data_IF_053111468037
#
_entry.id   IF_053111468037
#
_cell.length_a   1.000
_cell.length_b   1.000
_cell.length_c   1.000
_cell.angle_alpha   90.00
_cell.angle_beta   90.00
_cell.angle_gamma   90.00
#
_symmetry.space_group_name_H-M   'P 1'
#
loop_
_entity.id
_entity.type
_entity.pdbx_description
1 polymer ?
#
# COMPACT_ATOMS: atom_id res chain seq x y z
N UNK A 1 11.78 63.68 15.43
CA UNK A 1 10.51 64.86 15.04
C UNK A 1 9.95 65.00 14.34
N UNK A 2 8.99 64.85 13.69
CA UNK A 2 8.16 63.95 12.60
C UNK A 2 7.15 65.33 12.80
N UNK A 3 7.10 66.62 12.22
CA UNK A 3 5.75 67.29 11.68
C UNK A 3 4.77 67.00 11.25
N UNK A 4 3.49 67.08 11.33
CA UNK A 4 2.35 66.96 10.88
C UNK A 4 2.54 67.59 9.66
N UNK A 5 1.62 66.92 8.83
CA UNK A 5 1.29 68.07 6.86
C UNK A 5 0.95 69.22 7.53
N UNK A 6 0.11 69.01 8.44
CA UNK A 6 -1.00 70.86 8.83
C UNK A 6 0.30 71.67 9.29
N UNK A 7 1.43 71.00 9.98
CA UNK A 7 2.27 72.14 10.63
C UNK A 7 3.07 72.63 9.39
N UNK A 8 3.63 71.16 8.31
CA UNK A 8 4.84 71.75 7.83
C UNK A 8 3.83 72.87 6.73
N UNK A 9 2.74 72.99 6.30
CA UNK A 9 1.72 73.61 5.83
C UNK A 9 1.95 75.51 6.44
N UNK A 10 1.66 75.45 7.64
CA UNK A 10 1.58 76.50 8.43
C UNK A 10 2.82 77.17 8.50
N UNK A 11 3.99 76.46 8.83
CA UNK A 11 5.49 76.83 8.34
C UNK A 11 6.03 77.39 6.97
N UNK A 12 5.53 76.46 6.01
CA UNK A 12 5.64 76.67 4.63
C UNK A 12 5.18 78.48 4.61
N UNK A 13 3.36 78.38 4.97
CA UNK A 13 2.53 79.58 4.81
C UNK A 13 3.24 81.02 5.08
N UNK A 14 4.12 81.24 6.25
CA UNK A 14 4.35 81.77 7.59
C UNK A 14 5.64 81.85 7.10
N UNK A 15 6.12 81.38 6.09
CA UNK A 15 7.76 81.89 5.49
C UNK A 15 7.23 81.99 4.13
N UNK A 16 6.66 82.03 3.41
CA UNK A 16 5.85 82.45 2.15
C UNK A 16 5.26 84.17 2.44
N UNK A 17 4.95 84.51 3.64
CA UNK A 17 3.83 85.14 4.26
C UNK A 17 5.26 86.41 4.61
N UNK A 18 5.94 86.05 4.86
CA UNK A 18 7.68 86.91 5.32
C UNK A 18 8.49 86.60 4.10
N UNK A 19 8.92 86.91 2.72
CA UNK A 19 9.69 86.85 2.16
C UNK A 19 9.26 88.21 1.08
N UNK A 20 8.93 89.32 1.33
CA UNK A 20 8.46 90.40 0.20
C UNK A 20 9.23 90.23 -1.14
N UNK A 21 8.58 89.54 -2.59
CA UNK A 21 9.25 89.64 -3.39
C UNK A 21 9.51 90.52 -3.92
N UNK A 22 10.80 91.16 -4.51
CA UNK A 22 11.55 92.44 -4.51
C UNK A 22 10.58 92.85 -5.89
N UNK A 23 9.77 92.35 -6.88
CA UNK A 23 9.14 92.54 -7.86
C UNK A 23 8.07 92.36 -8.23
N UNK A 24 7.17 91.62 -7.39
CA UNK A 24 5.72 91.46 -7.30
C UNK A 24 5.82 90.58 -8.88
N UNK A 25 6.58 89.82 -9.31
CA UNK A 25 6.18 88.25 -10.55
C UNK A 25 6.06 87.53 -10.00
N UNK A 26 5.82 86.68 -8.91
CA UNK A 26 5.93 85.63 -8.46
C UNK A 26 4.72 85.88 -7.17
N UNK A 27 3.71 85.32 -7.21
CA UNK A 27 2.48 85.25 -6.04
C UNK A 27 2.80 83.68 -5.80
N UNK A 28 2.55 84.02 -4.36
CA UNK A 28 3.00 82.40 -4.00
C UNK A 28 1.72 81.23 -4.42
N UNK A 29 0.38 81.35 -4.54
CA UNK A 29 -0.34 81.01 -5.10
C UNK A 29 -0.66 80.56 -6.79
N UNK A 30 0.22 81.47 -7.37
CA UNK A 30 0.49 80.64 -9.06
C UNK A 30 1.95 79.59 -9.06
N UNK A 31 3.08 79.95 -7.97
CA UNK A 31 4.11 79.00 -7.89
C UNK A 31 4.30 77.28 -7.14
N UNK A 32 3.41 77.55 -6.33
CA UNK A 32 2.53 76.32 -5.95
C UNK A 32 2.21 75.33 -6.57
N UNK A 33 1.23 75.24 -7.43
CA UNK A 33 0.65 74.46 -8.52
C UNK A 33 1.89 73.82 -9.28
N UNK A 34 2.84 74.78 -9.57
CA UNK A 34 3.77 74.48 -10.74
C UNK A 34 5.11 73.84 -10.09
N UNK A 35 5.22 73.75 -8.68
CA UNK A 35 5.78 73.25 -7.80
C UNK A 35 5.56 71.94 -7.53
N UNK A 36 4.62 71.66 -7.18
CA UNK A 36 4.00 70.47 -7.10
C UNK A 36 3.74 69.54 -8.43
N UNK A 37 3.50 70.51 -9.20
CA UNK A 37 3.59 69.26 -10.39
C UNK A 37 5.02 69.17 -10.81
N UNK A 38 5.54 69.81 -10.63
CA UNK A 38 7.60 69.38 -11.51
C UNK A 38 8.18 68.62 -10.02
N UNK A 39 7.81 68.63 -8.78
CA UNK A 39 8.52 67.18 -7.23
C UNK A 39 7.69 66.61 -7.59
N UNK A 40 6.46 66.16 -8.60
CA UNK A 40 5.73 64.75 -8.44
C UNK A 40 6.07 64.04 -7.75
N UNK A 41 5.74 64.07 -6.24
CA UNK A 41 5.79 63.00 -4.58
C UNK A 41 5.21 61.76 -5.82
N UNK A 42 5.49 61.08 -6.86
CA UNK A 42 4.54 60.10 -6.96
C UNK A 42 5.13 58.88 -6.04
N UNK A 43 3.74 58.63 -5.68
CA UNK A 43 3.69 57.69 -4.25
C UNK A 43 4.76 56.62 -4.62
N UNK A 44 6.02 56.36 -4.20
CA UNK A 44 7.10 55.49 -4.32
C UNK A 44 6.65 54.36 -3.14
N UNK A 45 6.05 54.57 -2.41
CA UNK A 45 5.68 53.79 -1.17
C UNK A 45 4.55 52.69 -2.07
N UNK A 46 3.43 53.01 -2.14
CA UNK A 46 2.41 52.53 -3.04
C UNK A 46 3.16 51.78 -4.34
N UNK A 47 3.68 52.22 -4.63
CA UNK A 47 4.76 51.19 -6.10
C UNK A 47 5.43 49.79 -5.12
N UNK A 48 6.10 50.26 -4.45
CA UNK A 48 7.04 49.23 -3.45
C UNK A 48 6.10 48.11 -2.82
N UNK A 49 4.91 48.25 -2.08
CA UNK A 49 4.20 47.51 -1.45
C UNK A 49 3.38 46.53 -2.43
N UNK A 50 3.26 47.22 -3.70
CA UNK A 50 1.93 46.39 -4.97
C UNK A 50 3.63 45.74 -5.41
N UNK A 51 4.43 45.70 -5.71
CA UNK A 51 5.58 45.20 -6.01
C UNK A 51 5.98 43.93 -5.00
N UNK A 52 5.90 44.10 -3.80
CA UNK A 52 6.33 42.73 -2.81
C UNK A 52 5.14 42.34 -2.56
N UNK A 53 4.05 43.04 -2.71
CA UNK A 53 2.60 42.10 -2.50
C UNK A 53 2.63 41.46 -3.96
N UNK A 54 3.00 41.75 -5.26
CA UNK A 54 3.11 40.40 -6.33
C UNK A 54 4.39 39.33 -5.56
N UNK A 55 5.31 39.91 -5.32
CA UNK A 55 6.70 38.90 -5.42
C UNK A 55 6.10 38.00 -4.14
N UNK A 56 5.48 38.40 -2.88
CA UNK A 56 4.88 37.62 -2.28
C UNK A 56 3.79 36.34 -2.78
N UNK A 57 2.82 37.24 -3.22
CA UNK A 57 2.18 36.19 -4.58
C UNK A 57 2.44 35.06 -5.34
N UNK A 58 3.83 35.05 -6.06
CA UNK A 58 4.70 34.45 -6.84
C UNK A 58 5.40 33.57 -5.86
N UNK A 59 5.70 33.71 -5.03
CA UNK A 59 6.48 32.84 -4.08
C UNK A 59 5.22 31.79 -3.24
N UNK A 60 4.29 32.55 -3.09
CA UNK A 60 3.16 31.52 -2.60
C UNK A 60 2.51 30.84 -3.32
N UNK A 61 2.32 31.04 -4.55
CA UNK A 61 1.54 30.11 -5.47
C UNK A 61 3.32 29.19 -6.09
N UNK A 62 4.33 29.19 -6.11
CA UNK A 62 5.61 28.86 -6.63
C UNK A 62 5.50 27.66 -5.41
N UNK A 63 5.47 28.12 -3.79
CA UNK A 63 5.51 26.97 -3.19
C UNK A 63 4.31 26.17 -2.62
N UNK A 64 3.25 26.65 -3.19
CA UNK A 64 1.97 25.63 -3.34
C UNK A 64 1.85 24.69 -4.71
N UNK A 65 2.24 25.23 -5.58
CA UNK A 65 2.76 24.22 -7.01
C UNK A 65 3.38 23.14 -6.38
N UNK A 66 4.69 23.88 -6.03
CA UNK A 66 5.81 22.81 -5.41
C UNK A 66 5.34 21.50 -4.26
N UNK A 67 4.52 22.36 -3.42
CA UNK A 67 4.26 21.16 -2.08
C UNK A 67 2.78 20.14 -2.83
N UNK A 68 2.22 21.10 -4.13
CA UNK A 68 1.11 19.80 -4.83
C UNK A 68 2.02 19.05 -5.57
N UNK A 69 2.81 19.35 -6.34
CA UNK A 69 3.92 18.48 -6.52
C UNK A 69 4.44 17.64 -6.43
N UNK A 70 4.99 17.85 -4.79
CA UNK A 70 5.40 16.91 -3.99
C UNK A 70 4.26 15.88 -3.44
N UNK A 71 3.10 15.86 -3.12
CA UNK A 71 1.90 15.17 -2.64
C UNK A 71 1.34 14.51 -3.71
N UNK A 72 2.02 14.91 -5.21
CA UNK A 72 0.66 14.56 -6.47
C UNK A 72 1.96 12.96 -6.44
N UNK A 73 3.10 13.20 -6.33
CA UNK A 73 4.12 11.76 -6.63
C UNK A 73 3.79 10.74 -5.94
N UNK A 74 3.32 9.44 -7.24
CA UNK A 74 3.61 8.47 -6.71
C UNK A 74 4.41 8.02 -5.28
N UNK A 75 3.87 6.89 -4.73
CA UNK A 75 4.16 6.82 -3.90
C UNK A 75 5.65 5.68 -4.38
N UNK A 76 6.79 5.36 -3.83
CA UNK A 76 8.17 4.38 -4.07
C UNK A 76 7.45 2.68 -3.78
N UNK A 77 7.12 2.17 -4.58
CA UNK A 77 6.44 0.53 -4.49
C UNK A 77 8.12 -0.29 -3.85
N UNK A 78 7.98 -0.58 -2.48
CA UNK A 78 9.07 -1.60 -2.02
C UNK A 78 8.05 -2.89 -2.61
N UNK A 79 9.27 -4.36 -2.94
CA UNK A 79 8.75 -5.37 -3.18
C UNK A 79 9.72 -6.55 -2.18
N UNK A 80 8.71 -7.12 -1.38
CA UNK A 80 9.53 -8.20 -0.76
C UNK A 80 9.47 -9.42 -1.28
N UNK A 81 10.34 -10.15 -1.27
CA UNK A 81 10.32 -11.84 -1.76
C UNK A 81 10.96 -12.76 -1.09
N UNK A 82 10.51 -13.80 -0.90
CA UNK A 82 11.12 -15.11 -0.25
C UNK A 82 11.34 -16.04 -1.29
N UNK A 83 12.52 -16.75 -1.25
CA UNK A 83 12.65 -17.97 -1.51
C UNK A 83 12.31 -19.09 -0.34
N UNK A 84 13.16 -20.66 0.10
CA UNK A 84 12.58 -21.19 0.60
C UNK A 84 12.69 -21.06 1.91
N UNK A 85 12.09 -19.99 2.59
CA UNK A 85 12.46 -18.96 4.25
C UNK A 85 10.77 -18.41 4.05
N UNK A 86 10.34 -18.54 5.33
CA UNK A 86 9.45 -17.61 5.51
C UNK A 86 10.01 -16.44 6.23
N UNK A 87 9.24 -15.07 6.07
CA UNK A 87 9.70 -13.88 5.97
C UNK A 87 9.11 -13.07 6.74
N UNK A 88 9.05 -12.63 7.91
CA UNK A 88 8.13 -11.16 8.27
C UNK A 88 8.39 -9.85 8.25
N UNK A 89 7.53 -9.04 7.49
CA UNK A 89 7.82 -7.53 7.11
C UNK A 89 6.47 -6.75 7.86
N UNK A 90 7.46 -5.61 8.52
CA UNK A 90 6.24 -4.89 9.13
C UNK A 90 5.95 -3.75 7.97
N UNK A 91 4.93 -3.34 7.63
CA UNK A 91 4.09 -2.57 6.96
C UNK A 91 4.43 -0.97 7.41
N UNK A 92 4.04 0.19 6.55
CA UNK A 92 4.01 1.42 7.10
C UNK A 92 2.70 1.85 7.93
N UNK A 93 1.98 1.23 7.66
CA UNK A 93 0.57 1.47 8.59
C UNK A 93 0.42 0.67 10.34
N UNK A 94 1.53 -0.50 10.28
CA UNK A 94 1.89 -1.04 11.63
C UNK A 94 1.47 -2.69 11.12
N UNK A 95 0.63 -2.84 10.24
CA UNK A 95 0.14 -4.23 9.99
C UNK A 95 2.02 -5.03 10.04
N UNK A 96 1.21 -6.33 10.26
CA UNK A 96 2.36 -7.40 10.27
C UNK A 96 1.80 -8.64 9.31
N UNK A 97 3.07 -8.64 8.11
CA UNK A 97 2.57 -9.92 6.83
C UNK A 97 4.09 -10.67 7.09
N UNK A 98 3.62 -11.71 7.33
CA UNK A 98 4.30 -13.35 7.21
C UNK A 98 4.40 -13.97 5.93
N UNK A 99 5.47 -13.32 4.65
CA UNK A 99 5.66 -14.41 3.55
C UNK A 99 6.01 -15.99 3.51
N UNK A 100 4.86 -16.58 2.75
CA UNK A 100 5.55 -18.07 2.86
C UNK A 100 6.20 -18.03 1.91
N UNK A 101 7.24 -19.19 1.38
CA UNK A 101 8.04 -19.99 0.94
C UNK A 101 7.46 -19.55 -0.89
N UNK A 102 8.80 -18.66 -1.49
CA UNK A 102 8.41 -18.10 -2.86
C UNK A 102 7.06 -17.26 -2.92
N UNK A 103 7.17 -16.31 -2.27
CA UNK A 103 5.90 -15.29 -2.18
C UNK A 103 6.69 -13.85 -2.42
N UNK A 104 6.14 -13.65 -2.80
CA UNK A 104 6.61 -11.67 -2.95
C UNK A 104 5.04 -11.23 -3.03
N UNK A 105 5.61 -9.47 -2.07
CA UNK A 105 4.53 -8.79 -1.74
C UNK A 105 5.05 -7.30 -1.88
N UNK A 106 4.34 -6.70 -2.58
CA UNK A 106 4.24 -5.56 -3.44
C UNK A 106 4.10 -4.69 -2.15
N UNK A 107 4.22 -3.37 -1.87
CA UNK A 107 4.03 -2.29 -1.17
C UNK A 107 4.69 -0.98 -1.08
N UNK A 108 3.55 0.54 -1.32
CA UNK A 108 4.14 1.72 -1.11
C UNK A 108 4.71 2.08 -0.34
N UNK A 109 5.85 2.84 -0.20
CA UNK A 109 6.54 3.12 1.36
C UNK A 109 5.86 3.92 2.06
N UNK A 110 4.65 4.47 1.96
CA UNK A 110 3.63 5.43 2.47
C UNK A 110 2.36 4.97 1.59
N UNK A 111 1.24 4.82 2.46
CA UNK A 111 -0.32 4.76 2.16
C UNK A 111 -0.91 6.33 1.37
N UNK A 112 -1.19 6.81 0.68
CA UNK A 112 -1.28 8.09 0.06
C UNK A 112 -2.79 7.93 -0.22
N UNK A 113 -3.50 7.16 -0.63
CA UNK A 113 -5.10 7.10 -0.94
C UNK A 113 -5.66 6.65 0.28
N UNK A 114 -7.02 6.42 -0.19
CA UNK A 114 -7.93 6.08 0.94
C UNK A 114 -7.69 4.74 1.34
N UNK A 115 -7.30 3.53 0.54
CA UNK A 115 -7.33 2.71 0.62
C UNK A 115 -5.82 2.49 1.08
N UNK A 116 -5.88 1.37 1.55
CA UNK A 116 -4.19 0.58 2.10
C UNK A 116 -3.84 -0.58 0.70
N UNK A 117 -3.41 -0.14 0.03
CA UNK A 117 -3.73 -1.62 -1.19
C UNK A 117 -1.59 -2.01 -0.84
N UNK A 118 -1.91 -3.59 -0.97
CA UNK A 118 -0.71 -4.09 -1.26
C UNK A 118 -0.86 -5.10 -2.38
N UNK A 119 0.24 -6.02 -3.59
CA UNK A 119 0.03 -6.78 -3.93
C UNK A 119 0.90 -8.44 -3.62
N UNK A 120 -0.13 -9.25 -3.52
CA UNK A 120 0.58 -10.62 -3.14
C UNK A 120 0.73 -11.52 -4.48
N UNK A 121 1.92 -12.25 -4.60
CA UNK A 121 1.81 -13.22 -5.27
C UNK A 121 2.81 -14.62 -4.52
N UNK A 122 1.73 -15.58 -4.32
CA UNK A 122 2.40 -16.93 -3.23
C UNK A 122 1.61 -17.02 -2.36
N UNK A 123 2.09 -16.78 -0.33
CA UNK A 123 1.15 -17.29 0.30
C UNK A 123 2.30 -16.94 1.07
N UNK A 124 0.34 -15.57 2.15
CA UNK A 124 1.02 -14.75 3.12
C UNK A 124 0.07 -14.80 4.44
N UNK A 125 0.04 -14.69 5.77
CA UNK A 125 -0.70 -14.85 6.77
C UNK A 125 -0.31 -12.71 6.93
N UNK A 126 -1.60 -12.15 6.99
CA UNK A 126 -1.35 -11.15 7.42
C UNK A 126 -2.43 -10.55 8.70
N UNK A 127 -1.39 -9.85 9.96
CA UNK A 127 -2.01 -9.33 10.91
C UNK A 127 -2.65 -7.92 10.59
N UNK A 128 -3.53 -7.51 10.26
CA UNK A 128 -3.75 -5.86 9.67
C UNK A 128 -4.00 -4.62 10.88
N UNK A 129 -3.38 -3.71 10.84
CA UNK A 129 -3.75 -3.04 11.83
C UNK A 129 -4.83 -2.31 11.84
N UNK A 130 -5.90 -2.16 12.93
CA UNK A 130 -7.34 -1.30 12.54
C UNK A 130 -7.49 -0.33 12.23
N UNK A 131 -8.17 -0.16 11.35
CA UNK A 131 -8.50 1.13 10.39
C UNK A 131 -9.84 0.73 9.83
N UNK A 132 -11.14 1.43 10.64
CA UNK A 132 -12.22 1.44 9.84
C UNK A 132 -12.48 2.53 8.55
N UNK A 133 -11.49 3.61 8.50
CA UNK A 133 -11.82 4.33 7.77
C UNK A 133 -10.74 4.31 6.63
N UNK A 134 -9.94 3.71 6.33
CA UNK A 134 -8.56 3.15 5.75
C UNK A 134 -8.67 1.94 5.24
N UNK A 135 -9.46 1.22 4.54
CA UNK A 135 -9.75 -0.51 4.31
C UNK A 135 -8.17 -0.95 3.72
N UNK A 136 -7.90 -2.34 4.09
CA UNK A 136 -6.18 -2.68 3.25
C UNK A 136 -7.33 -4.05 2.67
N UNK A 137 -6.63 -3.67 1.09
CA UNK A 137 -7.08 -4.25 0.48
C UNK A 137 -5.49 -4.93 -0.01
N UNK A 138 -6.14 -6.66 -0.07
CA UNK A 138 -4.54 -7.76 -0.75
C UNK A 138 -5.07 -8.10 -2.16
N UNK A 139 -4.77 -7.31 -3.05
CA UNK A 139 -5.29 -7.73 -4.48
C UNK A 139 -4.03 -8.74 -4.63
N UNK A 140 -4.56 -10.01 -5.54
CA UNK A 140 -3.73 -11.10 -6.13
C UNK A 140 -4.17 -10.85 -7.71
N UNK A 141 -3.52 -11.93 -8.46
CA UNK A 141 -3.75 -11.38 -9.82
C UNK A 141 -5.27 -11.94 -10.17
N UNK A 142 -6.13 -12.91 -9.15
CA UNK A 142 -7.41 -13.17 -9.58
C UNK A 142 -8.58 -12.76 -8.79
N UNK A 143 -8.33 -12.65 -7.63
CA UNK A 143 -9.56 -12.00 -6.29
C UNK A 143 -8.50 -10.67 -5.89
N UNK A 144 -9.08 -9.77 -5.22
CA UNK A 144 -8.67 -8.83 -3.87
C UNK A 144 -9.87 -8.99 -3.18
N UNK A 145 -9.18 -8.94 -1.82
CA UNK A 145 -9.22 -9.28 -0.59
C UNK A 145 -9.57 -7.98 0.31
N UNK A 146 -10.67 -7.98 1.05
CA UNK A 146 -10.76 -6.42 1.95
C UNK A 146 -10.81 -6.26 2.98
N UNK A 147 -10.60 -6.24 4.22
CA UNK A 147 -10.28 -6.28 5.53
C UNK A 147 -10.49 -4.62 6.12
N UNK A 148 -10.59 -4.47 7.51
CA UNK A 148 -10.69 -3.22 8.47
C UNK A 148 -9.84 -3.73 9.77
N UNK A 149 -9.07 -4.85 9.72
CA UNK A 149 -8.34 -4.99 10.95
C UNK A 149 -8.57 -6.40 10.83
N UNK A 150 -7.41 -6.98 10.90
CA UNK A 150 -8.22 -8.57 10.52
C UNK A 150 -6.58 -9.41 10.61
N UNK A 151 -7.28 -10.81 11.20
CA UNK A 151 -6.57 -11.94 10.90
C UNK A 151 -6.32 -12.85 9.95
N UNK A 152 -6.11 -13.02 8.75
CA UNK A 152 -6.16 -13.95 7.75
C UNK A 152 -5.00 -14.80 7.16
N UNK A 153 -5.29 -15.61 6.06
CA UNK A 153 -4.08 -16.12 5.27
C UNK A 153 -4.73 -16.40 3.79
N UNK A 154 -3.90 -16.19 3.29
CA UNK A 154 -3.97 -15.72 1.83
C UNK A 154 -3.32 -16.43 0.89
N UNK A 155 -3.65 -17.48 0.47
CA UNK A 155 -2.82 -18.05 -0.95
C UNK A 155 -3.54 -18.37 -1.95
N UNK A 156 -2.17 -17.39 -2.69
CA UNK A 156 -2.62 -16.95 -4.14
C UNK A 156 -1.05 -17.53 -5.02
N UNK A 157 -0.65 -18.53 -4.91
CA UNK A 157 0.72 -18.90 -5.55
C UNK A 157 0.04 -19.15 -7.07
N UNK A 158 0.73 -18.33 -8.27
CA UNK A 158 0.07 -18.52 -9.59
C UNK A 158 -0.08 -19.50 -10.15
N UNK A 159 0.88 -20.61 -10.04
CA UNK A 159 0.58 -21.97 -10.78
C UNK A 159 -0.57 -22.92 -10.24
N UNK A 160 -1.22 -22.60 -9.15
CA UNK A 160 -2.17 -22.92 -8.33
C UNK A 160 -3.37 -22.54 -8.82
N UNK A 161 -4.41 -23.86 -8.98
CA UNK A 161 -5.91 -23.89 -9.46
C UNK A 161 -6.72 -22.78 -8.87
N UNK A 162 -6.37 -22.83 -7.56
CA UNK A 162 -7.66 -21.96 -6.86
C UNK A 162 -7.03 -20.77 -6.05
N UNK A 163 -7.59 -20.11 -5.40
CA UNK A 163 -6.34 -18.86 -4.37
C UNK A 163 -8.25 -19.15 -3.10
N UNK A 164 -7.42 -18.87 -1.74
CA UNK A 164 -7.82 -19.80 -0.48
C UNK A 164 -7.41 -17.98 -0.08
N UNK A 165 -8.70 -18.06 0.77
CA UNK A 165 -8.60 -17.18 1.61
C UNK A 165 -9.04 -17.30 2.91
N UNK A 166 -8.25 -17.52 3.91
CA UNK A 166 -8.40 -18.12 5.14
C UNK A 166 -8.90 -16.94 6.57
N UNK A 167 -10.04 -17.00 7.10
CA UNK A 167 -10.28 -16.00 8.17
C UNK A 167 -10.42 -16.50 8.96
N UNK A 168 -8.80 -15.97 10.18
CA UNK A 168 -8.78 -16.57 12.08
C UNK A 168 -9.69 -15.39 12.81
N UNK A 169 -9.99 -14.27 12.42
CA UNK A 169 -10.14 -12.86 13.60
C UNK A 169 -10.54 -11.89 12.61
N UNK A 170 -11.62 -11.42 13.08
CA UNK A 170 -12.45 -10.47 12.16
C UNK A 170 -13.44 -10.20 11.42
N UNK A 171 -13.04 -10.02 10.16
CA UNK A 171 -14.03 -10.19 8.98
C UNK A 171 -12.95 -9.91 7.98
N UNK A 172 -13.74 -10.31 6.65
CA UNK A 172 -12.79 -10.54 5.16
C UNK A 172 -13.63 -10.08 4.17
N UNK A 173 -13.73 -9.59 3.18
CA UNK A 173 -14.78 -9.57 2.15
C UNK A 173 -13.57 -9.67 1.20
N UNK A 174 -14.15 -10.74 0.20
CA UNK A 174 -13.33 -11.45 -1.14
C UNK A 174 -14.06 -11.52 -2.39
N UNK A 175 -13.36 -10.39 -3.05
CA UNK A 175 -14.02 -10.19 -3.89
C UNK A 175 -13.48 -10.69 -6.06
N UNK A 176 -13.67 -11.29 -6.60
CA UNK A 176 -13.16 -11.38 -7.85
C UNK A 176 -12.30 -9.90 -8.82
N UNK A 177 -11.98 -9.59 -9.62
CA UNK A 177 -11.17 -8.53 -10.38
C UNK A 177 -12.32 -7.37 -10.55
N UNK A 178 -13.60 -8.40 -11.44
CA UNK A 178 -14.30 -7.49 -11.78
C UNK A 178 -15.80 -7.30 -10.96
N UNK A 179 -15.30 -7.60 -9.47
CA UNK A 179 -16.83 -7.56 -8.77
C UNK A 179 -18.04 -8.28 -8.99
N UNK A 180 -17.97 -8.91 -9.79
CA UNK A 180 -19.00 -10.23 -10.20
C UNK A 180 -19.34 -10.76 -9.39
N UNK A 181 -18.59 -11.38 -8.20
CA UNK A 181 -19.12 -11.89 -7.12
C UNK A 181 -17.88 -11.37 -6.14
N UNK A 182 -18.52 -11.21 -4.95
CA UNK A 182 -18.31 -11.40 -3.72
C UNK A 182 -18.78 -12.20 -2.38
N UNK A 183 -18.37 -12.49 -1.51
CA UNK A 183 -18.24 -12.94 -0.43
C UNK A 183 -17.75 -12.79 0.98
N UNK A 184 -18.25 -12.56 1.95
CA UNK A 184 -18.28 -11.64 3.07
C UNK A 184 -18.03 -13.35 4.31
N UNK A 185 -16.84 -13.54 5.04
CA UNK A 185 -15.79 -14.42 5.81
C UNK A 185 -16.32 -13.80 7.17
N UNK A 186 -16.55 -15.33 7.97
CA UNK A 186 -16.41 -15.34 8.98
C UNK A 186 -15.39 -15.81 10.18
N UNK A 187 -15.18 -15.59 11.26
CA UNK A 187 -13.88 -16.75 11.59
C UNK A 187 -14.12 -18.27 11.30
N UNK A 188 -13.47 -18.62 11.41
CA UNK A 188 -12.94 -20.52 10.46
C UNK A 188 -13.51 -20.57 9.33
N UNK A 189 -13.89 -19.58 8.05
CA UNK A 189 -14.17 -19.97 7.05
C UNK A 189 -13.07 -19.35 6.51
N UNK A 190 -13.15 -20.56 5.14
CA UNK A 190 -12.14 -19.89 4.02
C UNK A 190 -13.05 -19.96 2.84
N UNK A 191 -12.88 -18.97 1.84
CA UNK A 191 -13.01 -18.63 0.76
C UNK A 191 -12.33 -19.38 -0.57
N UNK A 192 -12.62 -20.13 -1.23
CA UNK A 192 -12.05 -20.54 -2.45
C UNK A 192 -12.67 -20.42 -3.65
N UNK A 193 -11.60 -19.80 -4.20
CA UNK A 193 -12.06 -19.07 -5.77
C UNK A 193 -11.18 -19.75 -6.92
N UNK A 194 -11.67 -20.41 -7.48
CA UNK A 194 -11.35 -21.64 -8.79
C UNK A 194 -11.03 -20.54 -9.87
N UNK A 195 -9.49 -20.63 -10.36
CA UNK A 195 -9.20 -19.73 -11.49
C UNK A 195 -9.77 -19.99 -12.59
N UNK A 196 -10.07 -21.68 -12.88
CA UNK A 196 -10.92 -21.41 -14.23
C UNK A 196 -12.30 -21.87 -14.74
N UNK A 197 -12.62 -21.82 -13.39
CA UNK A 197 -14.47 -21.98 -13.53
C UNK A 197 -14.99 -20.43 -12.72
N UNK A 198 -13.85 -19.43 -12.66
CA UNK A 198 -14.84 -18.45 -11.84
C UNK A 198 -15.25 -18.25 -10.78
N UNK A 199 -15.43 -19.47 -10.07
CA UNK A 199 -16.39 -19.53 -9.43
C UNK A 199 -15.72 -19.34 -7.44
N UNK A 200 -16.37 -18.69 -6.64
CA UNK A 200 -16.05 -18.55 -5.60
C UNK A 200 -16.63 -19.10 -4.24
N UNK A 201 -16.31 -20.02 -3.31
CA UNK A 201 -17.07 -20.97 -2.69
C UNK A 201 -16.84 -20.87 -1.56
N UNK A 202 -17.34 -21.25 -0.37
CA UNK A 202 -17.29 -21.09 1.07
C UNK A 202 -17.02 -22.76 1.80
N UNK A 203 -16.21 -22.95 2.36
CA UNK A 203 -16.49 -23.58 3.51
C UNK A 203 -15.74 -23.81 4.77
N UNK A 204 -16.77 -24.35 5.85
CA UNK A 204 -16.27 -24.36 7.08
C UNK A 204 -15.00 -25.19 7.27
N UNK A 205 -14.08 -24.47 8.26
CA UNK A 205 -13.21 -25.05 8.61
C UNK A 205 -12.93 -25.94 9.98
N UNK A 206 -12.49 -26.97 10.62
CA UNK A 206 -12.60 -27.44 12.39
C UNK A 206 -11.44 -26.41 12.78
N UNK A 207 -10.54 -25.71 12.16
CA UNK A 207 -9.78 -25.12 12.97
C UNK A 207 -8.72 -24.48 11.88
N UNK A 208 -9.11 -23.04 11.79
CA UNK A 208 -8.14 -22.19 11.00
C UNK A 208 -7.00 -21.82 10.69
N UNK A 209 -6.01 -22.20 12.13
CA UNK A 209 -5.23 -22.34 12.76
C UNK A 209 -4.25 -23.35 11.38
N UNK A 210 -4.68 -24.35 11.58
CA UNK A 210 -4.52 -25.31 10.81
C UNK A 210 -3.64 -25.11 9.31
N UNK A 211 -4.26 -23.59 8.51
CA UNK A 211 -4.21 -23.21 7.40
C UNK A 211 -2.58 -22.25 7.57
N UNK A 212 -2.20 -21.97 8.58
CA UNK A 212 -1.19 -20.98 8.83
C UNK A 212 -0.05 -21.98 9.86
N UNK A 213 -0.51 -23.03 9.60
CA UNK A 213 0.90 -24.05 10.88
C UNK A 213 2.33 -24.00 9.91
N UNK A 214 2.41 -23.58 8.79
CA UNK A 214 3.08 -23.28 7.92
C UNK A 214 4.56 -22.39 8.51
N UNK A 215 4.03 -21.06 9.09
CA UNK A 215 4.30 -20.07 9.88
C UNK A 215 5.61 -20.33 11.46
N UNK A 216 5.43 -21.80 11.24
CA UNK A 216 6.07 -22.98 12.02
C UNK A 216 7.09 -23.83 11.90
N UNK A 217 6.94 -23.95 10.21
CA UNK A 217 7.53 -25.09 9.66
C UNK A 217 6.86 -26.53 9.71
N UNK A 218 5.48 -26.24 9.92
CA UNK A 218 4.39 -27.55 10.60
C UNK A 218 3.81 -28.11 9.03
N UNK A 219 3.39 -28.85 8.55
CA UNK A 219 2.16 -29.28 7.74
C UNK A 219 1.52 -30.49 8.51
N UNK A 220 0.44 -30.03 8.24
CA UNK A 220 -0.81 -30.67 8.81
C UNK A 220 -1.49 -31.02 7.36
N UNK A 221 -1.81 -32.32 6.93
CA UNK A 221 -3.13 -33.18 6.09
C UNK A 221 -4.06 -33.72 7.07
N UNK A 222 -5.55 -32.82 6.74
CA UNK A 222 -6.11 -33.73 7.04
C UNK A 222 -7.28 -33.94 6.39
N UNK A 223 -7.16 -35.03 5.93
CA UNK A 223 -8.36 -35.75 4.64
C UNK A 223 -8.17 -35.10 3.48
N UNK A 224 -6.89 -34.64 3.10
CA UNK A 224 -6.25 -33.54 1.57
C UNK A 224 -5.99 -34.50 1.10
N UNK A 225 -6.70 -34.60 -0.75
CA UNK A 225 -6.58 -35.23 -1.87
C UNK A 225 -4.37 -34.87 -1.55
N UNK A 226 -3.92 -36.40 -2.47
CA UNK A 226 -2.30 -36.25 -2.97
C UNK A 226 -2.02 -35.42 -4.01
N UNK A 227 -2.73 -34.58 -4.62
CA UNK A 227 -2.75 -33.67 -5.55
C UNK A 227 -2.27 -32.40 -4.73
N UNK A 228 -3.74 -31.48 -3.70
CA UNK A 228 -3.40 -30.67 -3.02
C UNK A 228 -1.69 -31.06 -1.97
N UNK A 229 -1.65 -31.89 -1.35
CA UNK A 229 -0.75 -32.10 -0.87
C UNK A 229 0.62 -32.07 -1.49
N UNK A 230 0.52 -32.69 -3.12
CA UNK A 230 1.87 -32.45 -3.95
C UNK A 230 2.23 -30.92 -3.80
N UNK A 231 1.16 -30.26 -4.16
CA UNK A 231 1.06 -28.74 -4.60
C UNK A 231 1.86 -28.17 -3.19
N UNK A 232 1.38 -28.26 -2.49
CA UNK A 232 1.77 -27.80 -0.88
C UNK A 232 2.98 -27.80 -0.95
N UNK A 233 3.41 -28.77 -0.68
CA UNK A 233 5.30 -29.38 -0.77
C UNK A 233 6.17 -28.76 -2.24
N UNK A 234 5.05 -28.91 -3.53
CA UNK A 234 6.04 -28.50 -4.55
C UNK A 234 5.89 -26.76 -4.24
N UNK A 235 5.14 -25.76 -3.30
CA UNK A 235 5.73 -24.82 -3.19
C UNK A 235 6.29 -24.24 -1.57
N UNK A 236 6.59 -25.07 -0.88
CA UNK A 236 6.80 -25.40 -0.24
C UNK A 236 8.71 -25.11 -0.33
N UNK A 237 8.43 -26.01 -0.48
CA UNK A 237 10.27 -26.67 -1.33
C UNK A 237 11.13 -25.95 -2.63
N UNK A 238 10.01 -25.59 -3.41
CA UNK A 238 10.89 -24.82 -4.55
C UNK A 238 10.64 -26.16 -5.36
N UNK A 239 10.23 -27.15 -5.61
CA UNK A 239 10.46 -28.51 -6.35
C UNK A 239 9.17 -28.50 -7.19
N UNK A 240 9.57 -29.61 -8.11
CA UNK A 240 8.32 -29.89 -9.05
C UNK A 240 7.47 -31.00 -8.45
N UNK A 241 6.33 -32.02 -8.12
CA UNK A 241 6.11 -32.96 -7.86
C UNK A 241 5.12 -33.21 -8.73
N UNK A 242 5.06 -34.63 -9.38
CA UNK A 242 4.25 -35.07 -10.50
C UNK A 242 3.73 -36.06 -10.29
N UNK A 243 2.26 -36.31 -10.43
CA UNK A 243 1.57 -37.21 -9.97
C UNK A 243 1.19 -38.21 -10.90
N UNK A 244 2.21 -39.22 -11.63
CA UNK A 244 2.25 -40.29 -12.61
C UNK A 244 0.59 -40.99 -13.05
N UNK A 245 0.31 -41.24 -11.84
CA UNK A 245 -1.09 -42.22 -12.01
C UNK A 245 -1.84 -41.34 -11.49
N UNK A 246 -3.29 -40.61 -12.23
CA UNK A 246 -4.60 -40.26 -11.90
C UNK A 246 -5.31 -40.45 -10.46
N UNK A 247 -5.10 -42.23 -11.00
CA UNK A 247 -5.91 -42.75 -9.94
C UNK A 247 -5.30 -42.07 -8.56
N UNK A 248 -3.96 -41.82 -8.08
CA UNK A 248 -3.81 -41.13 -6.81
C UNK A 248 -3.86 -39.46 -6.88
N UNK A 249 -4.30 -38.63 -7.66
CA UNK A 249 -4.40 -37.45 -7.44
C UNK A 249 -5.15 -37.55 -6.09
N UNK A 250 -6.64 -38.11 -6.31
CA UNK A 250 -7.74 -38.01 -5.51
C UNK A 250 -7.42 -38.69 -3.95
N UNK A 251 -6.39 -39.69 -4.04
CA UNK A 251 -6.25 -40.23 -2.65
C UNK A 251 -6.25 -39.40 -1.22
N UNK A 252 -6.54 -39.34 -1.00
CA UNK A 252 -6.92 -38.81 0.64
C UNK A 252 -5.72 -39.33 1.52
N UNK A 253 -5.11 -38.27 2.28
CA UNK A 253 -4.27 -38.41 3.47
C UNK A 253 -4.38 -38.09 4.54
N UNK A 254 -4.36 -38.30 5.76
CA UNK A 254 -4.00 -37.55 6.87
C UNK A 254 -2.64 -37.63 7.54
N UNK A 255 -2.11 -37.45 7.69
CA UNK A 255 -0.85 -36.72 8.23
C UNK A 255 -0.27 -35.28 9.15
N UNK A 256 0.61 -35.25 9.87
CA UNK A 256 0.87 -34.15 10.47
C UNK A 256 2.58 -34.35 10.66
N UNK A 257 3.26 -33.28 10.29
CA UNK A 257 4.53 -33.22 10.53
C UNK A 257 4.78 -32.03 11.10
N UNK A 258 5.51 -31.65 12.39
CA UNK A 258 5.23 -30.79 13.58
C UNK A 258 6.95 -30.26 13.85
N UNK A 259 8.01 -30.80 13.28
CA UNK A 259 9.50 -30.49 14.18
C UNK A 259 10.68 -29.99 12.55
N UNK A 260 9.80 -29.52 11.58
CA UNK A 260 10.68 -29.12 10.77
C UNK A 260 11.07 -29.65 9.23
N UNK A 261 10.32 -31.39 9.37
CA UNK A 261 10.84 -31.96 8.53
C UNK A 261 11.23 -31.77 7.30
N UNK A 262 12.44 -31.72 6.75
CA UNK A 262 12.26 -31.52 5.33
C UNK A 262 11.74 -32.87 4.05
N UNK A 263 11.66 -32.00 2.80
CA UNK A 263 10.78 -32.58 1.76
C UNK A 263 10.96 -34.04 1.84
N UNK A 264 12.38 -34.41 2.08
CA UNK A 264 12.64 -36.19 2.01
C UNK A 264 12.23 -36.80 2.96
N UNK A 265 12.11 -36.38 4.55
CA UNK A 265 11.73 -36.52 5.28
C UNK A 265 10.22 -36.78 5.42
N UNK A 266 9.47 -36.18 4.64
CA UNK A 266 7.86 -35.98 4.38
C UNK A 266 7.97 -37.53 3.62
N UNK A 267 8.16 -37.52 2.42
CA UNK A 267 8.09 -38.31 1.64
C UNK A 267 8.05 -39.34 2.30
N UNK A 268 9.47 -39.27 2.99
CA UNK A 268 9.90 -40.93 3.17
C UNK A 268 8.56 -41.79 4.28
N UNK A 269 8.29 -40.88 4.88
CA UNK A 269 7.03 -41.40 6.30
C UNK A 269 6.09 -41.53 5.15
N UNK A 270 5.52 -40.88 4.09
CA UNK A 270 4.25 -41.52 3.40
C UNK A 270 4.60 -42.32 2.61
N UNK A 271 5.75 -42.67 1.73
CA UNK A 271 5.94 -43.58 1.11
C UNK A 271 6.04 -44.78 2.32
N UNK A 272 6.70 -45.04 3.17
CA UNK A 272 7.00 -46.19 3.96
C UNK A 272 5.35 -46.39 4.85
N UNK A 273 4.56 -45.68 5.16
CA UNK A 273 2.73 -45.77 5.24
C UNK A 273 2.17 -46.57 4.43
N UNK A 274 3.22 -46.62 2.96
CA UNK A 274 2.34 -47.48 2.01
C UNK A 274 1.47 -46.97 1.06
N UNK A 275 1.62 -45.40 1.24
CA UNK A 275 0.80 -44.17 -0.13
C UNK A 275 0.76 -44.52 -1.30
N UNK A 276 1.78 -44.42 -1.57
CA UNK A 276 2.96 -44.42 -3.02
C UNK A 276 4.67 -44.74 -3.06
N UNK A 277 4.80 -44.55 -4.46
CA UNK A 277 6.36 -44.65 -4.50
C UNK A 277 6.75 -43.61 -5.39
N UNK A 278 7.85 -43.27 -5.15
CA UNK A 278 8.24 -42.07 -5.41
C UNK A 278 10.09 -42.19 -6.13
N UNK A 279 10.38 -41.31 -6.95
CA UNK A 279 11.19 -41.36 -7.38
C UNK A 279 12.03 -39.77 -8.19
N UNK A 280 13.09 -39.19 -7.36
CA UNK A 280 13.72 -37.79 -7.75
C UNK A 280 14.80 -37.86 -8.91
N UNK A 281 14.45 -37.11 -9.52
CA UNK A 281 15.83 -36.25 -10.32
C UNK A 281 15.74 -35.55 -9.98
N UNK A 282 16.84 -34.39 -10.65
CA UNK A 282 17.44 -33.05 -10.46
C UNK A 282 16.63 -31.78 -10.34
N UNK A 283 15.17 -32.16 -10.72
CA UNK A 283 14.81 -31.14 -10.78
C UNK A 283 12.90 -31.48 -10.96
N UNK A 284 12.79 -32.53 -10.79
CA UNK A 284 10.72 -32.81 -10.40
C UNK A 284 11.27 -34.32 -9.42
N UNK A 285 10.18 -34.05 -8.42
CA UNK A 285 9.77 -35.58 -8.11
C UNK A 285 8.67 -36.25 -9.02
N UNK A 286 8.57 -37.92 -9.04
CA UNK A 286 7.53 -38.32 -9.39
C UNK A 286 6.89 -39.36 -8.88
N UNK A 287 5.97 -39.03 -8.42
CA UNK A 287 4.93 -39.71 -7.58
C UNK A 287 4.30 -41.05 -8.52
N UNK A 288 3.95 -42.38 -8.15
CA UNK A 288 3.78 -43.52 -8.52
C UNK A 288 3.16 -44.28 -8.02
N UNK A 289 2.50 -45.20 -8.49
CA UNK A 289 1.63 -46.29 -7.71
C UNK A 289 2.54 -47.47 -6.89
N UNK A 290 2.52 -47.89 -5.96
CA UNK A 290 2.62 -49.06 -5.18
C UNK A 290 2.50 -50.33 -5.91
#
# INVERSE_FOLDING_TARGET
MKYSDRELEDILNKLIASTRSPRGRFSAASSYPQLEKKLNFRNHRLYLTRTFAAAAAVVLLSLSVWTAYLYMQPATIQTVSTLAETRTVRLPDGTSVTLNHYSSLSYPERFKSDDREVELSGEAYFEVSKDSKHPFIVQTETIDVQVLGTHFNVDAYPDNPDVKTTLLTGSVAVSNKNNSVRMVLKPNEVAIYNKVEQKLTRKVLENAGDEISWRHGEFIFDDLPLQEIARELSNSFGTTIHIADSTLQNYRITARFRNGEDLDAILSVLHNAGYFNYSRNTQQITITKN
#
